data_IF_301304330490
#
_entry.id   IF_301304330490
#
_cell.length_a   1.000
_cell.length_b   1.000
_cell.length_c   1.000
_cell.angle_alpha   90.00
_cell.angle_beta   90.00
_cell.angle_gamma   90.00
#
_symmetry.space_group_name_H-M   'P 1'
#
loop_
_entity.id
_entity.type
_entity.pdbx_description
1 polymer ?
#
# COMPACT_ATOMS: atom_id res chain seq x y z
N UNK A 1 -9.01 10.38 -2.63
CA UNK A 1 -8.21 9.41 -1.60
C UNK A 1 -9.26 9.07 -0.60
N UNK A 2 -10.70 9.71 -0.10
CA UNK A 2 -11.32 8.96 1.28
C UNK A 2 -11.66 7.63 0.69
N UNK A 3 -11.94 6.99 -0.16
CA UNK A 3 -12.41 5.25 -0.26
C UNK A 3 -10.78 4.83 -0.06
N UNK A 4 -10.06 5.10 -0.49
CA UNK A 4 -8.59 4.09 0.15
C UNK A 4 -8.17 4.59 1.47
N UNK A 5 -8.90 5.56 1.99
CA UNK A 5 -8.64 5.55 3.80
C UNK A 5 -9.34 5.19 4.69
N UNK A 6 -10.48 3.93 3.81
CA UNK A 6 -11.14 3.73 4.22
C UNK A 6 -10.84 2.11 4.41
N UNK A 7 -10.11 1.64 3.43
CA UNK A 7 -9.57 0.04 3.45
C UNK A 7 -8.92 -0.07 4.18
N UNK A 8 -8.75 -1.86 4.38
CA UNK A 8 -7.75 -2.50 5.04
C UNK A 8 -6.49 -2.05 4.16
N UNK A 9 -5.44 -2.77 5.10
CA UNK A 9 -3.72 -2.56 4.55
C UNK A 9 -3.75 -3.41 3.39
N UNK A 10 -3.58 -3.36 2.07
CA UNK A 10 -3.66 -3.89 0.94
C UNK A 10 -2.34 -5.04 1.25
N UNK A 11 -1.24 -4.80 1.93
CA UNK A 11 0.07 -5.47 2.33
C UNK A 11 -0.17 -6.36 3.05
N UNK A 12 -0.71 -6.42 4.29
CA UNK A 12 -1.45 -7.46 5.26
C UNK A 12 -2.89 -8.13 4.50
N UNK A 13 -3.30 -7.66 3.69
CA UNK A 13 -4.91 -8.77 2.92
C UNK A 13 -3.58 -9.94 1.98
N UNK A 14 -2.87 -9.42 1.45
CA UNK A 14 -1.88 -10.53 0.44
C UNK A 14 -1.35 -10.68 1.19
N UNK A 15 -0.41 -10.45 2.62
CA UNK A 15 0.69 -11.47 3.02
C UNK A 15 -0.20 -12.21 4.00
N UNK A 16 -1.48 -12.49 4.20
CA UNK A 16 -2.81 -13.33 5.04
C UNK A 16 -2.67 -12.97 6.69
N UNK A 17 -2.22 -11.47 6.63
CA UNK A 17 -1.90 -11.06 8.08
C UNK A 17 -2.87 -10.47 8.22
N UNK A 18 -3.26 -10.18 9.58
CA UNK A 18 -4.37 -9.13 10.66
C UNK A 18 -3.75 -8.19 10.69
N UNK A 19 -4.18 -6.69 10.29
CA UNK A 19 -3.77 -5.63 10.54
C UNK A 19 -4.30 -4.91 12.09
N UNK A 20 -2.83 -4.83 12.54
CA UNK A 20 -2.94 -4.00 13.44
C UNK A 20 -3.10 -2.78 14.02
N UNK A 21 -2.29 -1.66 13.18
CA UNK A 21 -2.83 -0.20 13.38
C UNK A 21 -3.63 0.51 12.47
N UNK A 22 -3.59 2.04 12.60
CA UNK A 22 -4.62 2.43 11.87
C UNK A 22 -4.32 2.43 10.28
N UNK A 23 -5.26 2.54 9.09
CA UNK A 23 -4.21 2.69 7.97
C UNK A 23 -4.51 3.90 7.44
N UNK A 24 -3.07 4.48 6.79
CA UNK A 24 -2.35 5.68 6.06
C UNK A 24 -2.55 5.52 4.97
N UNK A 25 -3.31 6.87 4.30
CA UNK A 25 -3.40 6.72 2.76
C UNK A 25 -1.62 7.15 1.95
N UNK A 26 -0.86 5.80 1.07
CA UNK A 26 0.35 6.09 1.12
C UNK A 26 0.41 6.50 -0.36
N UNK A 27 0.94 7.31 -1.01
CA UNK A 27 0.74 7.95 -2.67
C UNK A 27 1.82 6.98 -3.27
N UNK A 28 2.23 6.09 -4.03
CA UNK A 28 3.06 5.44 -4.50
C UNK A 28 3.95 6.02 -5.08
N UNK A 29 5.25 5.45 -4.77
CA UNK A 29 6.42 6.49 -5.44
C UNK A 29 7.46 5.08 -6.45
N UNK A 30 7.14 5.59 -7.85
CA UNK A 30 7.68 4.77 -9.01
C UNK A 30 8.22 5.73 -9.75
N UNK A 31 9.50 5.88 -9.70
CA UNK A 31 10.22 7.19 -11.00
C UNK A 31 9.94 8.39 -10.46
N UNK A 32 9.54 8.36 -8.92
CA UNK A 32 10.07 9.62 -8.36
C UNK A 32 11.01 10.16 -7.50
N UNK A 33 11.29 11.54 -7.27
CA UNK A 33 12.50 11.83 -6.40
C UNK A 33 11.90 11.85 -4.97
N UNK A 34 12.88 12.19 -3.85
CA UNK A 34 12.22 12.22 -2.71
C UNK A 34 11.17 13.06 -1.89
N UNK A 35 11.35 14.56 -2.47
CA UNK A 35 10.33 15.00 -2.89
C UNK A 35 9.15 15.58 -2.95
N UNK A 36 8.84 14.59 -4.48
CA UNK A 36 8.08 14.39 -5.34
C UNK A 36 6.81 13.17 -4.85
N UNK A 37 5.61 13.63 -5.29
CA UNK A 37 4.66 12.70 -4.73
C UNK A 37 3.66 12.31 -6.25
N UNK A 38 3.59 11.38 -6.03
CA UNK A 38 2.41 10.84 -7.37
C UNK A 38 0.66 11.68 -7.34
N UNK A 39 0.35 11.49 -8.71
CA UNK A 39 -0.91 11.94 -8.17
C UNK A 39 -2.07 11.34 -6.64
N UNK A 40 -2.93 12.22 -6.97
CA UNK A 40 -3.78 11.35 -5.62
C UNK A 40 -4.63 10.53 -5.88
N UNK A 41 -4.78 9.90 -6.93
CA UNK A 41 -5.38 8.80 -7.04
C UNK A 41 -4.33 7.68 -7.60
N UNK A 42 -3.12 7.56 -7.32
CA UNK A 42 -1.95 6.33 -7.32
C UNK A 42 -1.88 6.53 -5.71
N UNK A 43 -2.60 6.30 -5.00
CA UNK A 43 -2.58 5.85 -3.28
C UNK A 43 -2.93 4.45 -3.17
N UNK A 44 -2.31 4.03 -2.03
CA UNK A 44 -2.27 2.66 -1.81
C UNK A 44 -2.65 2.61 -0.13
N UNK A 45 -3.64 1.83 0.46
CA UNK A 45 -3.75 1.75 1.95
C UNK A 45 -2.63 1.33 2.38
N UNK A 46 -2.23 1.32 3.44
CA UNK A 46 -1.05 0.71 4.21
C UNK A 46 -1.30 0.87 6.13
N UNK A 47 -1.15 -0.14 6.60
CA UNK A 47 -1.39 0.12 8.30
C UNK A 47 -0.29 1.02 9.02
N UNK A 48 -0.50 2.00 9.07
CA UNK A 48 0.58 3.35 9.78
C UNK A 48 2.18 2.00 10.55
N UNK A 49 2.08 1.58 11.53
CA UNK A 49 3.10 1.23 12.00
C UNK A 49 4.10 -0.05 11.57
N UNK A 50 3.14 -0.93 10.87
CA UNK A 50 3.83 -1.95 10.36
C UNK A 50 4.04 -1.95 8.65
N UNK A 51 3.40 -1.91 7.32
CA UNK A 51 3.64 -1.66 6.07
C UNK A 51 3.79 -0.26 5.43
N UNK A 52 3.45 0.67 6.29
CA UNK A 52 4.12 2.09 5.66
C UNK A 52 5.21 2.70 6.35
N UNK A 53 5.14 3.08 7.43
CA UNK A 53 6.55 3.55 8.48
C UNK A 53 7.14 3.23 9.18
N UNK A 54 6.76 1.04 9.37
CA UNK A 54 7.65 0.68 9.78
C UNK A 54 8.78 -0.50 9.06
N UNK A 55 10.27 -0.74 10.07
CA UNK A 55 11.14 -1.06 9.20
C UNK A 55 11.35 -2.10 8.26
N UNK A 56 9.86 -2.85 8.22
CA UNK A 56 10.01 -4.17 7.00
C UNK A 56 8.73 -3.23 5.65
N UNK A 57 8.53 -2.26 6.37
CA UNK A 57 7.21 -1.60 5.40
C UNK A 57 7.82 -0.73 4.18
N UNK A 58 7.26 0.00 3.34
CA UNK A 58 7.24 0.63 1.91
C UNK A 58 8.37 1.70 2.43
N UNK A 59 8.60 2.44 3.58
CA UNK A 59 9.48 3.56 4.27
C UNK A 59 10.72 3.12 4.58
N UNK A 60 10.36 1.70 4.98
CA UNK A 60 11.42 1.28 5.79
C UNK A 60 12.46 0.33 4.54
N UNK A 61 12.99 -0.86 5.07
CA UNK A 61 13.69 -1.27 4.11
C UNK A 61 13.18 -2.46 3.05
N UNK A 62 11.36 -2.54 3.12
CA UNK A 62 10.36 -2.82 2.09
C UNK A 62 10.02 -4.32 1.91
N UNK A 63 10.83 -5.12 3.29
CA UNK A 63 10.84 -6.92 2.91
C UNK A 63 9.42 -7.02 3.13
N UNK A 64 8.72 -6.53 3.39
CA UNK A 64 6.99 -7.26 2.67
C UNK A 64 7.20 -7.51 1.07
N UNK A 65 7.41 -6.22 0.56
CA UNK A 65 7.34 -6.15 -0.89
C UNK A 65 8.03 -7.22 -1.71
N UNK A 66 9.56 -7.56 -1.24
CA UNK A 66 10.17 -8.47 -1.53
C UNK A 66 9.73 -9.98 -0.94
N UNK A 67 9.22 -10.13 -0.23
CA UNK A 67 8.26 -11.78 0.52
C UNK A 67 7.27 -11.66 -0.70
N UNK A 68 6.18 -10.81 -0.76
CA UNK A 68 5.23 -10.69 -1.96
C UNK A 68 6.02 -11.42 -3.16
N UNK A 69 6.93 -10.21 -3.18
CA UNK A 69 7.33 -10.25 -4.55
C UNK A 69 7.05 -9.20 -5.61
N UNK A 70 6.38 -8.29 -5.11
CA UNK A 70 5.75 -7.38 -5.50
C UNK A 70 6.32 -5.86 -5.46
N UNK A 71 6.14 -4.97 -6.23
CA UNK A 71 6.52 -3.54 -6.11
C UNK A 71 5.07 -2.59 -5.91
N UNK A 72 5.48 -1.31 -5.21
CA UNK A 72 4.58 -0.47 -4.85
C UNK A 72 3.44 -0.39 -6.28
N UNK A 73 3.97 -0.67 -7.74
CA UNK A 73 3.25 -0.21 -8.34
C UNK A 73 1.56 -1.40 -8.33
N UNK A 74 2.40 -2.78 -8.03
CA UNK A 74 1.59 -3.97 -7.75
C UNK A 74 0.66 -3.89 -6.61
N UNK A 75 0.96 -3.30 -5.42
CA UNK A 75 0.46 -3.16 -4.34
C UNK A 75 -0.89 -2.01 -4.55
N UNK A 76 -1.04 -0.92 -5.89
CA UNK A 76 -1.97 -0.17 -6.12
C UNK A 76 -2.23 -0.81 -7.37
N UNK A 77 -1.92 -1.62 -8.14
CA UNK A 77 -2.90 -2.57 -8.88
C UNK A 77 -3.90 -3.37 -7.95
N UNK A 78 -3.14 -4.10 -6.84
CA UNK A 78 -4.20 -4.65 -6.03
C UNK A 78 -5.45 -3.87 -5.30
N UNK A 79 -4.83 -2.26 -5.13
CA UNK A 79 -5.90 -1.74 -4.46
C UNK A 79 -7.06 -1.36 -5.77
N UNK A 80 -6.25 -1.17 -6.83
CA UNK A 80 -7.22 -0.41 -8.17
C UNK A 80 -8.43 -1.83 -8.27
N UNK A 81 -7.79 -3.09 -8.20
CA UNK A 81 -8.54 -4.56 -8.28
C UNK A 81 -9.57 -4.53 -6.75
N UNK A 82 -9.66 -3.98 -5.74
CA UNK A 82 -10.07 -4.34 -4.67
C UNK A 82 -11.12 -3.38 -4.54
N UNK A 83 -10.86 -2.22 -5.28
CA UNK A 83 -12.38 -0.81 -5.20
C UNK A 83 -12.61 -0.89 -6.31
N UNK A 84 -12.83 -1.38 -7.85
CA UNK A 84 -13.18 -1.28 -8.84
C UNK A 84 -13.41 -2.79 -9.53
N UNK A 85 -12.50 -3.93 -9.05
CA UNK A 85 -12.32 -5.48 -9.64
C UNK A 85 -14.16 -5.68 -9.47
N UNK A 86 -14.42 -6.18 -10.32
CA UNK A 86 -15.84 -6.89 -10.44
C UNK A 86 -15.46 -8.24 -9.65
N UNK A 87 -16.72 -8.75 -8.96
CA UNK A 87 -16.82 -9.93 -8.17
C UNK A 87 -16.77 -10.90 -9.33
N UNK A 88 -16.25 -11.99 -9.69
CA UNK A 88 -16.19 -13.06 -10.79
C UNK A 88 -16.61 -14.33 -9.92
#
# INVERSE_FOLDING_TARGET
MGRVAKMACICCTLLGRTQESKTDVHHARVGHGAAQRAGDFCTIPLCHDDCHQGSNGVHGDQTYLRILKMTQMDLLNATLERLYGEIR
#
